data_IF_844120216814
#
_entry.id   IF_844120216814
#
_cell.length_a   1.000
_cell.length_b   1.000
_cell.length_c   1.000
_cell.angle_alpha   90.00
_cell.angle_beta   90.00
_cell.angle_gamma   90.00
#
_symmetry.space_group_name_H-M   'P 1'
#
loop_
_entity.id
_entity.type
_entity.pdbx_description
1 polymer ?
#
# COMPACT_ATOMS: atom_id res chain seq x y z
N UNK A 1 27.70 10.46 8.21
CA UNK A 1 25.91 10.43 8.03
C UNK A 1 25.38 9.61 7.40
N UNK A 2 24.50 8.44 8.49
CA UNK A 2 23.92 7.42 7.90
C UNK A 2 22.88 7.52 6.93
N UNK A 3 23.09 7.51 5.40
CA UNK A 3 21.78 7.65 4.39
C UNK A 3 20.81 6.34 5.04
N UNK A 4 19.92 6.50 5.31
CA UNK A 4 19.00 5.92 5.54
C UNK A 4 18.47 5.04 4.69
N UNK A 5 18.87 3.79 4.29
CA UNK A 5 18.11 3.23 3.24
C UNK A 5 16.43 3.39 3.86
N UNK A 6 15.90 3.94 3.05
CA UNK A 6 14.62 3.88 3.04
C UNK A 6 14.07 2.81 3.05
N UNK A 7 13.52 1.77 3.64
CA UNK A 7 13.20 0.39 3.14
C UNK A 7 12.51 0.42 2.09
N UNK A 8 12.71 -0.30 0.81
CA UNK A 8 11.87 -0.58 -0.26
C UNK A 8 10.23 -0.91 0.16
N UNK A 9 10.29 -1.37 1.06
CA UNK A 9 9.04 -1.40 1.83
C UNK A 9 7.96 -0.38 1.92
N UNK A 10 8.76 0.40 2.83
CA UNK A 10 8.05 1.83 3.43
C UNK A 10 7.99 2.69 2.00
N UNK A 11 8.53 2.95 1.55
CA UNK A 11 8.59 3.68 -0.24
C UNK A 11 7.12 2.79 -0.73
N UNK A 12 7.35 1.75 -1.17
CA UNK A 12 6.06 0.88 -1.77
C UNK A 12 4.90 1.45 -0.96
N UNK A 13 4.41 1.47 0.22
CA UNK A 13 3.34 1.61 1.05
C UNK A 13 2.84 3.11 0.69
N UNK A 14 4.14 4.27 0.89
CA UNK A 14 3.52 5.58 1.19
C UNK A 14 3.12 6.02 -0.66
N UNK A 15 3.94 5.12 -1.59
CA UNK A 15 3.36 5.35 -3.23
C UNK A 15 1.81 4.64 -3.38
N UNK A 16 1.53 3.55 -2.52
CA UNK A 16 0.23 3.58 -2.76
C UNK A 16 -1.12 4.06 -2.01
N UNK A 17 -0.47 4.51 -0.89
CA UNK A 17 -1.40 5.38 0.54
C UNK A 17 -1.16 6.87 -0.37
N UNK A 18 -0.40 7.36 -1.57
CA UNK A 18 -0.62 8.49 -2.08
C UNK A 18 -1.41 8.51 -3.30
N UNK A 19 -1.21 7.33 -3.77
CA UNK A 19 -2.16 7.09 -4.96
C UNK A 19 -3.63 6.99 -4.63
N UNK A 20 -4.01 5.84 -3.90
CA UNK A 20 -5.59 6.03 -3.20
C UNK A 20 -6.03 7.05 -2.66
N UNK A 21 -5.27 7.84 -1.74
CA UNK A 21 -5.52 8.71 -1.65
C UNK A 21 -5.75 10.44 -2.08
N UNK A 22 -5.36 10.27 -3.53
CA UNK A 22 -5.45 11.67 -3.66
C UNK A 22 -5.51 11.06 -5.40
N UNK A 23 -5.25 10.14 -5.86
CA UNK A 23 -5.39 9.60 -7.43
C UNK A 23 -3.91 10.13 -8.35
N UNK A 24 -2.48 10.36 -7.73
CA UNK A 24 -1.26 10.74 -8.27
C UNK A 24 -0.82 9.70 -8.00
N UNK A 25 0.40 9.57 -9.09
CA UNK A 25 1.47 8.82 -9.49
C UNK A 25 2.18 9.10 -7.88
N UNK A 26 3.47 8.37 -7.23
CA UNK A 26 4.23 8.35 -6.59
C UNK A 26 5.49 9.74 -7.96
N UNK A 27 6.06 10.45 -7.38
CA UNK A 27 7.00 11.28 -7.97
C UNK A 27 8.69 10.85 -7.43
N UNK A 28 9.13 10.53 -9.22
CA UNK A 28 10.52 9.62 -9.58
C UNK A 28 10.71 8.20 -8.42
N UNK A 29 9.81 7.42 -8.27
CA UNK A 29 10.51 6.08 -7.93
C UNK A 29 11.32 5.79 -8.07
N UNK A 30 12.20 4.98 -7.59
CA UNK A 30 13.19 3.90 -7.83
C UNK A 30 12.41 2.75 -8.54
N UNK A 31 13.33 1.82 -9.42
CA UNK A 31 12.65 0.82 -10.03
C UNK A 31 11.74 -0.48 -9.22
N UNK A 32 12.34 -0.76 -8.18
CA UNK A 32 12.03 -1.41 -7.14
C UNK A 32 10.78 -1.20 -6.74
N UNK A 33 10.33 0.28 -6.77
CA UNK A 33 8.75 0.81 -5.81
C UNK A 33 8.36 0.82 -6.91
N UNK A 34 8.43 1.63 -8.07
CA UNK A 34 7.80 1.23 -9.26
C UNK A 34 7.45 0.11 -10.08
N UNK A 35 7.75 -1.05 -10.13
CA UNK A 35 7.23 -2.43 -10.29
C UNK A 35 6.21 -2.37 -9.28
N UNK A 36 6.54 -2.78 -8.35
CA UNK A 36 5.77 -2.66 -7.35
C UNK A 36 4.33 -2.12 -7.19
N UNK A 37 4.59 -0.42 -7.24
CA UNK A 37 3.27 0.16 -7.23
C UNK A 37 2.46 -0.33 -8.74
N UNK A 38 3.54 -0.99 -9.68
CA UNK A 38 2.18 -1.06 -10.60
C UNK A 38 1.76 -2.15 -10.77
N UNK A 39 2.58 -3.49 -10.07
CA UNK A 39 1.89 -4.67 -9.58
C UNK A 39 0.51 -4.39 -8.87
N UNK A 40 0.87 -3.79 -7.79
CA UNK A 40 -0.34 -3.17 -7.11
C UNK A 40 -1.79 -2.86 -7.91
N UNK A 41 -1.25 -1.42 -8.88
CA UNK A 41 -2.26 -0.86 -9.20
C UNK A 41 -3.04 -2.06 -10.51
N UNK A 42 -2.06 -2.86 -11.38
CA UNK A 42 -3.18 -4.24 -11.86
C UNK A 42 -3.82 -5.34 -10.97
N UNK A 43 -3.58 -5.73 -10.01
CA UNK A 43 -4.28 -6.32 -9.16
C UNK A 43 -5.36 -5.07 -8.53
N UNK A 44 -5.17 -3.93 -8.30
CA UNK A 44 -6.49 -3.29 -7.67
C UNK A 44 -7.49 -2.65 -8.72
N UNK A 45 -7.48 -2.57 -10.19
CA UNK A 45 -7.87 -2.53 -11.02
C UNK A 45 -8.92 -3.84 -11.53
N UNK A 46 -8.02 -5.02 -11.78
CA UNK A 46 -8.39 -6.52 -11.85
C UNK A 46 -9.69 -7.08 -10.75
N UNK A 47 -9.25 -6.27 -9.70
CA UNK A 47 -10.24 -6.89 -8.66
C UNK A 47 -11.45 -6.02 -8.16
N UNK A 48 -11.19 -4.97 -9.01
CA UNK A 48 -12.50 -3.77 -9.00
C UNK A 48 -12.66 -2.93 -7.41
N UNK A 49 -11.27 -2.79 -6.40
CA UNK A 49 -11.39 -2.34 -5.35
C UNK A 49 -11.68 -1.22 -5.40
N UNK A 50 -12.75 -1.29 -3.79
CA UNK A 50 -13.06 0.14 -3.67
C UNK A 50 -12.55 0.12 -2.06
N UNK A 51 -11.88 1.53 -2.10
CA UNK A 51 -11.46 1.78 -0.98
C UNK A 51 -11.66 2.66 -0.10
N UNK A 52 -11.77 2.60 1.34
CA UNK A 52 -13.08 3.22 2.22
C UNK A 52 -11.91 3.53 2.98
N UNK A 53 -10.53 2.81 3.81
CA UNK A 53 -9.88 3.37 4.49
C UNK A 53 -8.22 2.89 4.56
N UNK A 54 -7.18 3.66 4.07
CA UNK A 54 -5.94 3.46 4.05
C UNK A 54 -4.95 4.14 5.10
N UNK A 55 -3.53 3.07 5.78
CA UNK A 55 -3.38 3.06 6.55
C UNK A 55 -3.72 4.03 7.79
N UNK A 56 -4.96 3.51 8.51
CA UNK A 56 -5.35 3.67 9.42
C UNK A 56 -4.79 3.26 10.66
N UNK A 57 -4.57 3.73 12.12
CA UNK A 57 -4.36 2.81 13.24
C UNK A 57 -5.84 3.06 14.16
N UNK A 58 -5.73 1.91 14.56
CA UNK A 58 -6.68 1.22 15.27
C UNK A 58 -5.96 1.23 16.47
N UNK A 59 -7.20 1.25 17.47
CA UNK A 59 -6.52 1.14 19.22
C UNK A 59 -7.63 0.55 19.55
N UNK A 60 -7.23 -0.45 20.64
CA UNK A 60 -8.39 -0.92 21.54
C UNK A 60 -7.97 -0.96 22.50
N UNK A 61 -8.40 -1.56 23.58
CA UNK A 61 -8.02 -1.85 25.46
C UNK A 61 -6.85 -1.94 25.54
N UNK A 62 -6.05 -2.98 25.50
CA UNK A 62 -4.68 -3.18 25.41
C UNK A 62 -4.12 -3.57 23.96
N UNK A 63 -4.31 -2.97 22.55
CA UNK A 63 -3.42 -3.73 21.49
C UNK A 63 -3.85 -1.82 20.68
N UNK A 64 -2.88 -1.67 19.93
CA UNK A 64 -3.00 -1.03 18.90
C UNK A 64 -2.17 -1.80 17.54
N UNK A 65 -2.65 -1.16 16.23
CA UNK A 65 -2.06 -1.81 14.90
C UNK A 65 -2.35 -0.65 13.86
N UNK A 66 -1.75 -0.73 12.93
CA UNK A 66 -2.17 0.06 11.82
C UNK A 66 -2.82 -1.12 10.38
N UNK A 67 -3.66 -0.97 9.71
CA UNK A 67 -3.90 -2.06 8.33
C UNK A 67 -3.40 -0.62 7.24
N UNK A 68 -3.06 -1.36 6.45
CA UNK A 68 -2.56 -0.81 4.76
C UNK A 68 -3.83 -0.40 4.09
N UNK A 69 -4.99 -1.37 4.05
CA UNK A 69 -6.09 -0.93 3.49
C UNK A 69 -7.51 -1.70 3.94
N UNK A 70 -8.29 -1.04 3.76
CA UNK A 70 -9.61 -1.35 4.31
C UNK A 70 -10.71 -0.95 3.08
N UNK A 71 -11.54 -1.90 2.70
CA UNK A 71 -12.61 -1.73 1.72
C UNK A 71 -13.26 -2.77 1.33
N UNK A 72 -13.86 -2.54 0.18
CA UNK A 72 -14.54 -3.90 -0.49
C UNK A 72 -13.58 -3.76 -2.21
N UNK A 73 -13.87 -5.47 -2.19
CA UNK A 73 -13.79 -6.11 -3.75
C UNK A 73 -14.46 -7.58 -3.68
N UNK A 74 -14.87 -7.77 -4.27
CA UNK A 74 -15.84 -8.60 -4.71
C UNK A 74 -17.15 -8.65 -4.19
N UNK A 75 -17.80 -7.70 -4.14
CA UNK A 75 -18.91 -7.11 -2.65
C UNK A 75 -18.74 -7.81 -1.26
N UNK A 76 -17.36 -7.51 -1.10
CA UNK A 76 -17.43 -8.23 0.64
C UNK A 76 -16.48 -6.87 0.81
N UNK A 77 -15.99 -7.03 2.45
CA UNK A 77 -15.20 -6.27 3.12
C UNK A 77 -13.98 -7.13 3.46
N UNK A 78 -13.12 -6.36 3.45
CA UNK A 78 -11.69 -6.77 3.99
C UNK A 78 -10.60 -5.76 4.43
N UNK A 79 -9.95 -6.05 5.08
CA UNK A 79 -8.49 -5.52 5.69
C UNK A 79 -7.76 -6.33 5.02
N UNK A 80 -6.44 -5.87 4.11
CA UNK A 80 -5.44 -5.96 3.11
C UNK A 80 -4.41 -5.32 3.55
N UNK A 81 -3.29 -6.29 3.84
CA UNK A 81 -1.82 -5.81 4.23
C UNK A 81 -1.18 -5.87 3.26
N UNK A 82 -0.39 -4.78 2.47
CA UNK A 82 0.69 -4.88 1.41
C UNK A 82 2.12 -5.61 2.14
N UNK A 83 2.66 -5.94 0.71
CA UNK A 83 3.04 -7.02 1.38
C UNK A 83 4.54 -6.90 -0.44
N UNK A 84 5.63 -6.32 -0.33
CA UNK A 84 6.71 -6.27 -1.20
C UNK A 84 8.02 -7.56 -0.58
N UNK A 85 8.02 -8.10 -1.95
CA UNK A 85 9.46 -9.34 -1.79
C UNK A 85 10.53 -9.20 -2.71
N UNK A 86 11.38 -9.28 -2.48
CA UNK A 86 12.65 -9.61 -3.46
C UNK A 86 12.18 -10.64 -4.66
N UNK A 87 11.58 -11.62 -4.37
CA UNK A 87 11.26 -12.46 -5.53
C UNK A 87 10.25 -12.12 -6.59
N UNK A 88 9.21 -11.04 -6.55
CA UNK A 88 8.64 -9.99 -7.44
C UNK A 88 9.04 -8.91 -7.95
N UNK A 89 10.38 -8.34 -8.17
CA UNK A 89 10.95 -7.43 -8.79
C UNK A 89 11.56 -7.70 -9.63
#
# INVERSE_FOLDING_TARGET
MSKRALDVGSAVHDAIRIWLVSGKEPVEPDDQVLAAFVAFLEFFEQHKMETIKTEERMFLSDWSGQFDWYGKFDDQLYILDWKSSKAHY
#
